data_IF_580550013583
#
_entry.id   IF_580550013583
#
_cell.length_a   1.000
_cell.length_b   1.000
_cell.length_c   1.000
_cell.angle_alpha   90.00
_cell.angle_beta   90.00
_cell.angle_gamma   90.00
#
_symmetry.space_group_name_H-M   'P 1'
#
loop_
_entity.id
_entity.type
_entity.pdbx_description
1 polymer ?
#
# COMPACT_ATOMS: atom_id res chain seq x y z
N UNK A 1 -1.94 -47.77 -37.43
CA UNK A 1 -0.67 -46.76 -37.36
C UNK A 1 -0.72 -45.55 -35.96
N UNK A 2 -0.72 -45.85 -35.03
CA UNK A 2 -0.25 -45.04 -33.46
C UNK A 2 0.94 -44.63 -33.24
N UNK A 3 1.23 -43.71 -33.38
CA UNK A 3 3.05 -42.72 -33.26
C UNK A 3 2.77 -42.48 -31.44
N UNK A 4 3.34 -43.60 -30.80
CA UNK A 4 3.44 -43.09 -29.43
C UNK A 4 4.56 -42.11 -29.35
N UNK A 5 4.33 -40.90 -28.72
CA UNK A 5 5.10 -39.66 -28.68
C UNK A 5 5.73 -40.46 -27.07
N UNK A 6 6.88 -40.52 -26.97
CA UNK A 6 7.75 -41.39 -26.16
C UNK A 6 7.87 -39.40 -24.85
N UNK A 7 7.32 -39.62 -23.91
CA UNK A 7 7.54 -38.65 -22.68
C UNK A 7 9.21 -38.34 -22.47
N UNK A 8 9.70 -37.91 -22.89
CA UNK A 8 10.80 -37.39 -22.09
C UNK A 8 10.70 -36.58 -21.12
N UNK A 9 10.07 -36.98 -19.82
CA UNK A 9 10.34 -36.11 -19.16
C UNK A 9 12.14 -36.16 -18.33
N UNK A 10 12.31 -34.69 -17.62
CA UNK A 10 13.67 -35.11 -16.93
C UNK A 10 13.55 -35.55 -15.94
N UNK A 11 14.60 -36.33 -15.67
CA UNK A 11 15.09 -37.23 -14.36
C UNK A 11 15.32 -36.02 -13.07
N UNK A 12 14.31 -35.70 -12.23
CA UNK A 12 14.51 -34.67 -11.33
C UNK A 12 15.90 -35.36 -10.41
N UNK A 13 16.06 -36.97 -9.92
CA UNK A 13 16.69 -37.71 -9.02
C UNK A 13 17.98 -36.73 -8.76
N UNK A 14 18.58 -36.29 -9.49
CA UNK A 14 20.03 -36.10 -9.98
C UNK A 14 20.26 -34.24 -9.35
N UNK A 15 19.18 -34.04 -9.42
CA UNK A 15 19.30 -32.20 -8.38
C UNK A 15 18.96 -32.34 -7.02
N UNK A 16 20.70 -31.62 -6.87
CA UNK A 16 20.64 -31.58 -5.06
C UNK A 16 20.41 -30.12 -4.80
N UNK A 17 20.04 -29.84 -3.77
CA UNK A 17 20.00 -28.69 -3.17
C UNK A 17 21.71 -27.96 -2.87
N UNK A 18 22.48 -26.81 -3.41
CA UNK A 18 22.95 -26.42 -3.02
C UNK A 18 23.11 -26.05 -1.70
N UNK A 19 24.61 -26.37 -0.32
CA UNK A 19 24.33 -25.89 0.80
C UNK A 19 24.62 -24.50 0.68
N UNK A 20 25.24 -23.93 -0.05
CA UNK A 20 25.50 -22.55 0.04
C UNK A 20 23.96 -21.54 -0.24
N UNK A 21 23.78 -20.85 0.98
CA UNK A 21 22.61 -19.86 1.31
C UNK A 21 23.02 -18.79 0.37
N UNK A 22 22.63 -17.95 -0.37
CA UNK A 22 22.34 -16.74 -0.74
C UNK A 22 20.93 -15.95 -0.17
N UNK A 23 21.56 -14.59 0.24
CA UNK A 23 20.68 -13.75 0.38
C UNK A 23 20.59 -12.40 -0.08
N UNK A 24 19.33 -11.68 -0.45
CA UNK A 24 19.26 -10.43 -1.55
C UNK A 24 18.78 -9.68 -0.20
N UNK A 25 19.28 -8.76 -0.33
CA UNK A 25 19.16 -7.02 0.54
C UNK A 25 18.59 -6.35 -0.28
N UNK A 26 17.88 -5.21 0.40
CA UNK A 26 17.46 -3.93 -0.02
C UNK A 26 18.54 -2.80 -0.05
N UNK A 27 18.74 -1.83 -1.02
CA UNK A 27 20.18 -0.66 -0.62
C UNK A 27 19.04 0.00 0.28
N UNK A 28 17.64 0.38 0.18
CA UNK A 28 16.83 1.50 1.01
C UNK A 28 16.60 0.21 2.35
N UNK A 29 16.57 1.09 3.05
CA UNK A 29 15.75 0.69 4.35
C UNK A 29 14.40 0.72 4.74
N UNK A 30 13.55 -0.47 4.96
CA UNK A 30 12.05 -0.17 4.64
C UNK A 30 11.17 0.73 5.56
N UNK A 31 11.85 1.12 6.35
CA UNK A 31 11.20 2.40 7.35
C UNK A 31 11.32 3.69 6.63
N UNK A 32 12.26 4.19 5.45
CA UNK A 32 11.99 5.10 4.62
C UNK A 32 10.80 5.03 3.62
N UNK A 33 10.04 4.47 3.66
CA UNK A 33 8.56 4.06 3.17
C UNK A 33 7.80 4.60 4.37
N UNK A 34 8.30 4.80 5.31
CA UNK A 34 6.89 5.26 6.77
C UNK A 34 7.05 6.72 6.56
N UNK A 35 8.21 7.60 6.28
CA UNK A 35 8.37 8.86 6.23
C UNK A 35 7.34 9.13 5.05
N UNK A 36 7.07 8.55 4.42
CA UNK A 36 6.23 8.70 2.64
C UNK A 36 4.75 8.97 2.90
N UNK A 37 4.79 8.79 4.44
CA UNK A 37 2.81 7.92 4.33
C UNK A 37 2.07 9.21 5.15
N UNK A 38 1.07 9.57 5.12
CA UNK A 38 0.08 10.84 5.24
C UNK A 38 -0.31 10.16 6.33
N UNK A 39 0.01 10.14 7.84
CA UNK A 39 -0.23 9.14 8.64
C UNK A 39 -1.66 10.09 9.35
N UNK A 40 -1.14 11.76 9.54
CA UNK A 40 -2.72 12.50 10.16
C UNK A 40 -3.78 12.29 9.06
N UNK A 41 -3.49 12.72 8.13
CA UNK A 41 -4.42 12.48 6.95
C UNK A 41 -5.25 10.81 6.87
N UNK A 42 -4.37 9.87 7.21
CA UNK A 42 -4.63 8.78 7.22
C UNK A 42 -5.53 8.28 8.19
N UNK A 43 -5.67 8.68 9.90
CA UNK A 43 -5.81 8.44 11.05
C UNK A 43 -7.35 9.27 10.69
N UNK A 44 -7.40 10.86 10.51
CA UNK A 44 -8.44 11.31 9.90
C UNK A 44 -9.67 10.81 9.20
N UNK A 45 -9.34 10.32 8.07
CA UNK A 45 -10.18 9.28 7.18
C UNK A 45 -10.64 8.24 7.78
N UNK A 46 -9.81 7.55 8.58
CA UNK A 46 -10.37 6.37 9.04
C UNK A 46 -11.02 6.56 10.60
N UNK A 47 -10.97 7.59 11.05
CA UNK A 47 -11.69 8.11 12.02
C UNK A 47 -13.32 7.94 11.54
N UNK A 48 -13.34 8.63 10.52
CA UNK A 48 -14.19 8.90 9.57
C UNK A 48 -15.43 8.23 9.16
N UNK A 49 -14.58 6.96 8.55
CA UNK A 49 -14.97 5.99 8.10
C UNK A 49 -15.81 5.27 8.97
N UNK A 50 -14.75 4.92 10.65
CA UNK A 50 -15.74 3.95 11.47
C UNK A 50 -17.18 4.66 12.18
N UNK A 51 -16.89 6.27 11.86
CA UNK A 51 -18.06 7.33 12.46
C UNK A 51 -19.22 7.30 11.27
N UNK A 52 -18.90 7.03 10.19
CA UNK A 52 -20.04 6.52 9.34
C UNK A 52 -20.40 5.22 9.30
N UNK A 53 -19.83 4.31 9.57
CA UNK A 53 -19.88 2.48 9.86
C UNK A 53 -21.08 3.12 10.94
N UNK A 54 -20.39 3.48 11.93
CA UNK A 54 -21.44 3.28 13.35
C UNK A 54 -22.56 3.95 12.93
N UNK A 55 -22.92 5.38 12.45
CA UNK A 55 -24.07 5.50 11.84
C UNK A 55 -24.85 4.77 11.13
N UNK A 56 -24.18 4.29 10.63
CA UNK A 56 -25.22 3.02 9.36
C UNK A 56 -25.56 2.31 10.33
N UNK A 57 -24.68 1.33 10.83
CA UNK A 57 -25.22 0.15 12.15
C UNK A 57 -26.22 0.82 12.96
N UNK A 58 -25.80 2.17 13.41
CA UNK A 58 -27.29 2.78 14.35
C UNK A 58 -28.54 2.84 13.79
N UNK A 59 -28.36 3.25 12.74
CA UNK A 59 -29.74 4.01 11.69
C UNK A 59 -29.93 2.24 11.49
N UNK A 60 -29.85 1.13 10.93
CA UNK A 60 -30.31 0.10 10.21
C UNK A 60 -31.05 0.00 12.30
N UNK A 61 -30.23 -0.27 12.66
CA UNK A 61 -31.02 -0.79 14.23
C UNK A 61 -31.90 -0.24 14.95
N UNK A 62 -32.10 1.19 14.67
CA UNK A 62 -32.53 2.33 14.86
C UNK A 62 -34.80 2.01 13.94
N UNK A 63 -34.12 1.72 12.81
CA UNK A 63 -35.14 1.26 11.47
C UNK A 63 -35.59 0.06 11.85
N UNK A 64 -35.20 -0.97 12.49
CA UNK A 64 -35.91 -1.90 12.43
C UNK A 64 -36.72 -2.06 14.06
N UNK A 65 -36.22 -1.56 15.35
CA UNK A 65 -37.00 -0.93 16.34
C UNK A 65 -38.36 -0.30 16.06
N UNK A 66 -37.87 0.60 15.10
CA UNK A 66 -39.10 1.38 14.50
C UNK A 66 -40.39 0.40 13.67
N UNK A 67 -39.82 -0.51 13.12
CA UNK A 67 -40.79 -1.12 12.73
C UNK A 67 -41.53 -1.88 12.95
N UNK A 68 -41.08 -3.12 14.24
CA UNK A 68 -41.71 -3.48 15.46
C UNK A 68 -42.78 -2.53 15.68
N UNK A 69 -42.31 -1.21 16.28
CA UNK A 69 -43.08 -0.06 16.92
C UNK A 69 -44.51 -0.05 15.87
N UNK A 70 -43.92 0.42 14.91
CA UNK A 70 -45.27 0.82 13.83
C UNK A 70 -45.69 -0.46 13.54
N UNK A 71 -45.77 -1.26 13.62
CA UNK A 71 -46.69 -2.98 13.59
C UNK A 71 -47.51 -2.67 14.22
N UNK A 72 -47.33 -2.43 15.96
CA UNK A 72 -48.24 -2.14 16.57
C UNK A 72 -49.45 -1.20 16.56
N UNK A 73 -49.12 -0.24 15.51
CA UNK A 73 -50.18 1.09 15.64
C UNK A 73 -50.87 1.07 14.62
N UNK A 74 -52.00 -0.42 14.35
CA UNK A 74 -52.44 -0.67 13.39
C UNK A 74 -53.76 -0.24 13.16
N UNK A 75 -53.56 0.37 12.07
CA UNK A 75 -55.00 1.57 11.57
C UNK A 75 -55.07 2.90 11.80
N UNK A 76 -54.11 3.48 13.08
CA UNK A 76 -53.84 4.28 13.74
C UNK A 76 -53.73 6.06 12.50
N UNK A 77 -54.09 7.18 12.69
CA UNK A 77 -54.16 8.31 12.20
C UNK A 77 -52.51 8.86 11.99
N UNK A 78 -51.68 8.10 13.31
CA UNK A 78 -50.45 8.72 13.88
C UNK A 78 -49.60 7.63 12.98
N UNK A 79 -49.71 6.92 12.41
CA UNK A 79 -49.10 6.06 12.25
C UNK A 79 -47.85 6.57 10.85
N UNK A 80 -48.43 7.34 9.68
CA UNK A 80 -47.54 7.74 8.96
C UNK A 80 -45.88 8.62 9.34
N UNK A 81 -46.21 9.26 10.22
CA UNK A 81 -45.02 10.43 10.98
C UNK A 81 -43.50 9.22 11.73
N UNK A 82 -43.88 8.31 12.28
CA UNK A 82 -43.32 6.97 12.64
C UNK A 82 -42.70 6.53 11.09
N UNK A 83 -43.57 6.18 10.07
CA UNK A 83 -43.19 5.58 8.90
C UNK A 83 -41.66 5.96 8.08
N UNK A 84 -42.25 8.10 8.05
CA UNK A 84 -41.31 8.98 7.63
C UNK A 84 -40.29 8.85 8.29
N UNK A 85 -40.30 8.70 9.61
CA UNK A 85 -39.12 9.02 10.20
C UNK A 85 -37.96 7.68 10.21
N UNK A 86 -38.81 6.47 10.16
CA UNK A 86 -38.16 5.21 9.97
C UNK A 86 -37.38 5.68 8.41
N UNK A 87 -38.41 6.17 7.24
CA UNK A 87 -37.78 6.13 5.99
C UNK A 87 -36.22 6.51 5.66
N UNK A 88 -36.59 7.94 6.42
CA UNK A 88 -35.50 9.06 7.07
C UNK A 88 -33.82 8.33 6.93
N UNK A 89 -34.38 7.84 8.45
CA UNK A 89 -33.18 7.20 8.94
C UNK A 89 -32.55 5.84 8.34
N UNK A 90 -33.73 5.01 7.80
CA UNK A 90 -33.28 3.76 6.92
C UNK A 90 -32.39 4.26 5.65
N UNK A 91 -32.33 5.44 5.01
CA UNK A 91 -31.54 6.28 3.94
C UNK A 91 -30.86 6.92 4.70
N UNK A 92 -30.24 6.79 5.79
CA UNK A 92 -28.92 7.59 6.58
C UNK A 92 -29.66 8.95 6.04
N UNK A 93 -30.27 9.73 6.04
CA UNK A 93 -30.85 11.04 5.69
C UNK A 93 -31.79 11.83 7.40
N UNK A 94 -30.51 13.05 7.51
CA UNK A 94 -31.12 14.08 8.60
C UNK A 94 -33.15 14.05 8.65
N UNK A 95 -33.70 13.55 9.70
CA UNK A 95 -35.58 13.68 9.45
C UNK A 95 -35.66 15.19 9.38
N UNK A 96 -36.56 15.52 9.00
CA UNK A 96 -37.06 16.95 8.60
C UNK A 96 -37.66 17.13 10.42
N UNK A 97 -37.78 17.88 10.60
CA UNK A 97 -38.62 18.79 11.51
C UNK A 97 -40.05 18.14 12.12
N UNK A 98 -40.90 18.12 10.89
CA UNK A 98 -42.08 17.32 10.92
C UNK A 98 -42.22 15.93 11.09
N UNK A 99 -41.23 15.07 10.97
CA UNK A 99 -40.88 13.62 10.86
C UNK A 99 -40.10 13.59 12.34
N UNK A 100 -39.56 14.39 12.96
CA UNK A 100 -38.42 14.43 14.15
C UNK A 100 -39.34 15.75 15.04
N UNK A 101 -40.60 15.48 15.58
CA UNK A 101 -40.67 16.57 16.13
C UNK A 101 -41.11 15.80 17.75
N UNK A 102 -41.78 16.86 19.04
CA UNK A 102 -41.50 16.59 20.39
C UNK A 102 -43.01 15.79 20.39
N UNK A 103 -44.22 15.71 19.45
CA UNK A 103 -45.51 15.13 19.25
C UNK A 103 -45.00 13.64 19.22
N UNK A 104 -43.81 13.23 18.19
CA UNK A 104 -43.26 12.21 17.25
C UNK A 104 -42.35 11.65 18.20
N UNK A 105 -41.65 11.91 19.18
CA UNK A 105 -41.30 11.76 20.38
C UNK A 105 -41.05 10.95 21.11
N UNK A 106 -42.66 11.81 22.24
CA UNK A 106 -43.40 11.28 23.23
C UNK A 106 -44.31 10.32 22.95
N UNK A 107 -44.58 9.89 21.71
CA UNK A 107 -45.35 8.40 21.14
C UNK A 107 -43.99 7.76 21.00
N UNK A 108 -43.26 7.53 21.20
CA UNK A 108 -42.05 6.67 21.07
C UNK A 108 -41.45 6.46 22.39
N UNK A 109 -41.42 4.96 22.50
CA UNK A 109 -41.04 4.28 23.98
C UNK A 109 -39.35 5.45 24.51
N UNK A 110 -38.91 5.54 25.26
CA UNK A 110 -37.85 5.78 25.69
C UNK A 110 -36.52 5.18 24.93
N UNK A 111 -36.23 4.16 24.87
CA UNK A 111 -35.20 3.42 24.56
C UNK A 111 -35.14 4.14 23.17
N UNK A 112 -36.02 3.84 22.19
CA UNK A 112 -36.01 4.16 20.69
C UNK A 112 -35.98 5.32 20.76
N UNK A 113 -36.47 6.27 21.50
CA UNK A 113 -36.61 8.12 21.55
C UNK A 113 -35.32 8.47 21.56
N UNK A 114 -34.31 8.00 22.30
CA UNK A 114 -33.17 8.22 23.32
C UNK A 114 -32.19 8.13 21.76
N UNK A 115 -31.84 6.81 21.59
CA UNK A 115 -31.54 6.20 20.41
C UNK A 115 -31.37 7.54 18.81
N UNK A 116 -33.07 7.75 18.26
CA UNK A 116 -33.02 8.72 17.29
C UNK A 116 -32.59 10.05 17.60
N UNK A 117 -32.49 10.26 18.88
CA UNK A 117 -31.91 11.82 19.00
C UNK A 117 -30.42 11.72 19.19
N UNK A 118 -29.54 10.58 19.42
CA UNK A 118 -28.32 10.34 19.58
C UNK A 118 -27.75 10.59 18.04
N UNK A 119 -29.06 9.51 17.41
CA UNK A 119 -28.71 9.08 16.17
C UNK A 119 -28.26 10.71 15.23
N UNK A 120 -29.36 11.11 15.54
CA UNK A 120 -30.18 12.48 14.68
C UNK A 120 -28.53 13.75 14.90
N UNK A 121 -28.35 13.99 16.30
CA UNK A 121 -27.00 14.91 16.65
C UNK A 121 -25.98 14.50 16.15
N UNK A 122 -25.62 13.12 16.16
CA UNK A 122 -24.26 12.69 15.15
C UNK A 122 -24.72 12.94 13.71
N UNK A 123 -25.79 12.73 13.09
CA UNK A 123 -25.67 12.70 11.63
C UNK A 123 -25.63 14.33 11.38
N UNK A 124 -25.80 14.94 12.58
CA UNK A 124 -25.73 16.90 12.16
C UNK A 124 -24.11 17.12 12.47
N UNK A 125 -24.06 16.15 13.07
CA UNK A 125 -22.28 17.20 13.25
C UNK A 125 -21.73 16.28 12.27
N UNK A 126 -21.59 15.32 11.54
CA UNK A 126 -21.34 14.33 10.47
C UNK A 126 -21.44 15.34 8.85
N UNK A 127 -22.79 16.30 9.07
CA UNK A 127 -22.89 17.37 8.30
C UNK A 127 -22.24 18.18 8.18
N UNK A 128 -21.69 18.89 9.26
CA UNK A 128 -20.98 19.76 9.65
C UNK A 128 -19.77 19.95 9.47
N UNK A 129 -19.08 18.82 9.86
CA UNK A 129 -17.44 18.18 9.37
C UNK A 129 -17.27 17.99 7.96
N UNK A 130 -18.41 17.79 7.17
CA UNK A 130 -17.86 18.08 5.80
C UNK A 130 -16.76 18.46 5.25
N UNK A 131 -16.75 20.12 5.79
CA UNK A 131 -15.21 21.11 5.59
C UNK A 131 -14.76 20.78 6.48
N UNK A 132 -13.69 19.27 6.09
CA UNK A 132 -12.45 19.09 6.27
C UNK A 132 -11.39 20.18 5.81
N UNK A 133 -10.38 20.54 6.42
CA UNK A 133 -9.41 21.67 5.46
C UNK A 133 -8.42 20.95 4.74
N UNK A 134 -8.52 21.51 3.65
CA UNK A 134 -7.88 21.23 2.11
C UNK A 134 -6.12 21.24 2.85
N UNK A 135 -5.73 22.01 3.79
CA UNK A 135 -4.17 22.46 4.69
C UNK A 135 -3.91 21.34 5.01
N UNK A 136 -4.34 20.18 5.67
CA UNK A 136 -4.03 18.88 6.49
C UNK A 136 -3.31 18.35 5.53
N UNK A 137 -3.91 18.09 4.78
CA UNK A 137 -3.45 17.22 3.29
C UNK A 137 -2.06 18.34 2.49
N UNK A 138 -2.39 19.32 2.87
CA UNK A 138 -1.42 20.34 1.79
C UNK A 138 0.06 20.15 2.27
N UNK A 139 -0.18 20.18 3.81
CA UNK A 139 1.28 20.39 4.49
C UNK A 139 2.00 19.20 4.45
N UNK A 140 1.34 17.77 4.84
CA UNK A 140 1.77 16.46 4.78
C UNK A 140 2.22 16.15 2.91
N UNK A 141 1.77 16.75 2.50
CA UNK A 141 2.08 16.48 0.84
C UNK A 141 3.56 17.52 0.98
N UNK A 142 3.74 18.52 1.42
CA UNK A 142 4.85 19.26 1.52
C UNK A 142 5.95 18.34 2.37
N UNK A 143 5.47 17.75 3.00
CA UNK A 143 6.81 17.37 4.61
C UNK A 143 7.01 15.57 3.30
N UNK A 144 5.98 14.92 2.98
CA UNK A 144 6.47 13.94 2.39
C UNK A 144 7.42 14.43 0.70
N UNK A 145 7.12 15.41 0.37
CA UNK A 145 7.75 16.29 -1.13
C UNK A 145 9.50 16.28 -0.32
N UNK A 146 9.52 17.05 0.52
CA UNK A 146 10.82 16.47 1.17
C UNK A 146 11.66 16.03 2.05
N UNK A 147 10.78 14.51 2.19
CA UNK A 147 11.06 13.22 2.21
C UNK A 147 11.41 12.38 1.50
N UNK A 148 10.98 12.96 0.11
CA UNK A 148 11.42 12.06 -1.31
C UNK A 148 12.47 12.74 -1.83
N UNK A 149 12.77 14.11 -1.65
CA UNK A 149 13.91 14.25 -1.82
C UNK A 149 15.10 14.14 -1.06
N UNK A 150 15.13 14.04 -0.12
CA UNK A 150 16.19 13.37 0.92
C UNK A 150 16.35 11.90 0.35
N UNK A 151 15.16 10.99 0.31
CA UNK A 151 15.38 9.39 -0.05
C UNK A 151 15.82 9.58 -1.65
N UNK A 152 15.55 11.12 -2.24
CA UNK A 152 16.59 10.47 -3.36
C UNK A 152 17.91 11.18 -3.73
N UNK A 153 18.27 11.71 -2.72
CA UNK A 153 19.55 11.76 -2.17
C UNK A 153 20.58 10.90 -1.60
N UNK A 154 19.47 9.58 -0.61
CA UNK A 154 20.29 8.36 -0.31
C UNK A 154 20.90 7.65 -1.21
N UNK A 155 22.25 7.32 -1.03
CA UNK A 155 23.38 7.15 -1.65
C UNK A 155 23.07 5.83 -2.16
N UNK A 156 22.63 4.63 -1.76
CA UNK A 156 21.62 3.74 -2.47
C UNK A 156 20.75 3.75 -3.76
N UNK A 157 20.60 4.70 -3.30
CA UNK A 157 19.25 5.24 -4.49
C UNK A 157 20.13 5.96 -5.62
N UNK A 158 21.03 7.14 -5.01
CA UNK A 158 21.88 7.51 -6.41
C UNK A 158 22.48 6.63 -7.44
N UNK A 159 22.79 5.49 -6.88
CA UNK A 159 23.70 4.34 -7.22
C UNK A 159 22.45 3.32 -8.47
N UNK A 160 21.38 3.54 -7.77
CA UNK A 160 20.26 2.58 -8.73
C UNK A 160 19.72 3.70 -9.90
N UNK A 161 19.27 4.36 -9.64
CA UNK A 161 18.89 5.71 -10.15
C UNK A 161 19.25 6.01 -11.78
N UNK A 162 20.12 5.84 -11.96
CA UNK A 162 20.82 6.51 -13.36
C UNK A 162 21.17 5.25 -14.04
N UNK A 163 21.22 3.95 -13.64
CA UNK A 163 21.33 2.80 -14.69
C UNK A 163 19.73 2.88 -15.46
N UNK A 164 18.84 2.83 -14.33
CA UNK A 164 17.61 2.74 -14.57
C UNK A 164 16.60 3.65 -15.09
N UNK A 165 16.76 4.87 -14.97
CA UNK A 165 15.75 6.26 -15.52
C UNK A 165 17.06 7.10 -15.28
N UNK A 166 18.01 7.28 -16.34
CA UNK A 166 18.69 8.86 -16.41
C UNK A 166 18.45 9.88 -16.28
N UNK A 167 16.95 10.01 -17.39
CA UNK A 167 15.95 11.27 -17.13
C UNK A 167 15.75 11.50 -15.74
N UNK A 168 15.34 10.59 -15.06
CA UNK A 168 14.46 10.85 -13.61
C UNK A 168 15.51 11.56 -12.36
N UNK A 169 16.63 10.59 -12.79
CA UNK A 169 18.03 11.15 -12.16
C UNK A 169 18.55 12.35 -11.82
N UNK A 170 18.24 13.08 -13.21
CA UNK A 170 18.25 14.50 -13.18
C UNK A 170 17.26 15.51 -12.45
N UNK A 171 15.71 14.59 -11.85
CA UNK A 171 15.22 15.48 -11.65
C UNK A 171 15.27 16.41 -10.06
N UNK A 172 15.78 15.59 -9.29
CA UNK A 172 15.68 16.14 -7.89
C UNK A 172 16.74 16.83 -8.13
N UNK A 173 17.84 17.46 -9.13
CA UNK A 173 18.60 18.16 -8.67
C UNK A 173 18.47 19.41 -9.03
N UNK A 174 17.89 20.21 -9.78
CA UNK A 174 17.39 21.63 -9.73
C UNK A 174 16.65 21.74 -8.64
N UNK A 175 16.05 20.87 -8.18
CA UNK A 175 14.93 20.89 -6.62
C UNK A 175 15.53 20.99 -5.50
N UNK A 176 17.03 20.91 -4.82
CA UNK A 176 17.70 20.81 -4.33
C UNK A 176 18.21 22.72 -4.43
N UNK A 177 17.93 23.32 -5.35
CA UNK A 177 18.57 24.63 -5.29
C UNK A 177 17.51 25.54 -5.61
N UNK A 178 16.61 25.09 -6.50
CA UNK A 178 15.23 25.76 -6.42
C UNK A 178 14.10 25.30 -6.42
N UNK A 179 13.38 26.07 -5.54
CA UNK A 179 11.60 25.87 -4.75
C UNK A 179 11.20 24.66 -6.04
N UNK A 180 11.11 25.45 -7.16
CA UNK A 180 10.41 24.83 -8.34
C UNK A 180 10.43 23.40 -8.34
N UNK A 181 9.00 23.15 -7.78
CA UNK A 181 8.71 22.04 -7.54
C UNK A 181 8.50 21.07 -8.78
N UNK A 182 9.27 19.37 -9.14
CA UNK A 182 8.89 18.96 -10.35
C UNK A 182 7.29 18.39 -10.53
N UNK A 183 7.64 17.96 -11.84
CA UNK A 183 5.79 17.22 -12.33
C UNK A 183 5.54 16.60 -11.85
N UNK A 184 4.09 16.35 -11.21
CA UNK A 184 3.23 15.20 -10.25
C UNK A 184 4.14 13.57 -11.16
N UNK A 185 4.18 13.98 -12.31
CA UNK A 185 4.50 12.76 -13.09
C UNK A 185 5.93 12.31 -12.34
N UNK A 186 6.62 13.35 -12.63
CA UNK A 186 8.12 13.02 -12.23
C UNK A 186 8.03 12.44 -10.51
N UNK A 187 7.30 12.91 -9.86
CA UNK A 187 7.34 12.59 -8.24
C UNK A 187 6.27 10.96 -8.19
N UNK A 188 5.45 10.78 -8.91
CA UNK A 188 5.11 9.58 -9.02
C UNK A 188 6.16 8.44 -9.56
N UNK A 189 6.70 8.80 -10.16
CA UNK A 189 7.78 8.04 -11.01
C UNK A 189 8.97 7.49 -9.74
N UNK A 190 9.39 9.19 -9.05
CA UNK A 190 10.46 8.73 -7.89
C UNK A 190 9.93 8.09 -6.78
N UNK A 191 8.67 8.00 -6.26
CA UNK A 191 8.27 7.28 -5.34
C UNK A 191 8.33 5.59 -5.62
N UNK A 192 7.59 5.70 -6.70
CA UNK A 192 7.59 4.04 -7.32
C UNK A 192 9.09 3.24 -7.52
N UNK A 193 9.84 4.12 -7.52
CA UNK A 193 11.49 3.48 -7.82
C UNK A 193 12.01 3.35 -6.32
N UNK A 194 11.46 4.85 -5.38
CA UNK A 194 12.38 3.99 -4.22
C UNK A 194 11.35 3.30 -3.44
N UNK A 195 9.65 3.09 -3.51
CA UNK A 195 9.10 1.66 -3.16
C UNK A 195 9.97 0.74 -3.67
N UNK A 196 10.30 0.39 -4.87
CA UNK A 196 10.74 0.01 -5.68
C UNK A 196 12.26 -0.71 -4.44
N UNK A 197 12.61 -0.17 -4.64
CA UNK A 197 14.38 0.12 -3.90
C UNK A 197 14.20 -0.64 -2.59
N UNK A 198 13.14 -0.19 -1.66
CA UNK A 198 13.14 -0.18 -0.59
C UNK A 198 12.43 -2.21 -0.14
N UNK A 199 11.23 -2.38 -1.08
CA UNK A 199 10.19 -3.54 -0.89
C UNK A 199 10.75 -4.66 -2.01
N UNK A 200 11.48 -4.23 -2.95
CA UNK A 200 11.37 -5.51 -4.35
C UNK A 200 12.79 -5.97 -4.40
N UNK A 201 12.85 -7.23 -3.77
CA UNK A 201 14.10 -8.01 -4.34
C UNK A 201 13.98 -8.86 -5.76
N UNK A 202 13.83 -8.19 -6.73
CA UNK A 202 14.13 -8.84 -8.09
C UNK A 202 15.62 -7.92 -8.41
N UNK A 203 16.27 -9.03 -9.28
CA UNK A 203 16.95 -8.56 -9.61
C UNK A 203 17.27 -7.47 -10.84
N UNK A 204 17.10 -5.97 -10.40
CA UNK A 204 16.84 -5.04 -11.06
C UNK A 204 17.59 -4.08 -10.88
N UNK A 205 18.58 -3.56 -11.66
CA UNK A 205 19.63 -2.08 -11.18
C UNK A 205 20.43 -2.78 -9.70
N UNK A 206 21.08 -1.68 -9.22
CA UNK A 206 22.03 -1.90 -7.97
C UNK A 206 21.24 -1.25 -7.34
N UNK A 207 19.66 -1.09 -6.90
CA UNK A 207 19.02 -1.42 -5.68
C UNK A 207 18.83 -2.58 -4.71
N UNK A 208 19.13 -3.70 -5.25
CA UNK A 208 19.15 -4.76 -5.09
C UNK A 208 21.13 -5.48 -4.63
N UNK A 209 21.17 -5.72 -3.54
CA UNK A 209 22.49 -6.71 -2.82
C UNK A 209 22.67 -7.90 -3.21
N UNK A 210 23.36 -9.01 -3.48
CA UNK A 210 22.95 -10.45 -3.34
C UNK A 210 24.68 -10.72 -2.71
N UNK A 211 24.42 -11.72 -1.56
CA UNK A 211 25.69 -12.08 -1.18
C UNK A 211 25.67 -13.95 -0.63
N UNK A 212 26.69 -14.41 -0.15
CA UNK A 212 26.11 -15.90 0.76
C UNK A 212 26.17 -15.34 2.28
N UNK A 213 25.10 -16.26 2.50
CA UNK A 213 24.92 -16.37 3.70
C UNK A 213 25.20 -17.68 4.83
N UNK A 214 26.47 -17.12 5.42
CA UNK A 214 26.70 -18.36 6.65
C UNK A 214 25.73 -18.62 8.32
N UNK A 215 25.92 -19.84 8.48
CA UNK A 215 25.92 -19.72 10.01
C UNK A 215 26.31 -19.07 10.48
N UNK A 216 25.35 -18.25 11.84
CA UNK A 216 26.28 -17.87 13.05
C UNK A 216 25.28 -18.26 13.75
N UNK A 217 26.38 -18.77 15.13
CA UNK A 217 25.76 -18.95 16.32
C UNK A 217 24.92 -17.88 17.52
N UNK A 218 25.65 -16.65 16.81
CA UNK A 218 24.98 -15.76 17.53
C UNK A 218 23.84 -15.03 16.86
N UNK A 219 22.46 -14.84 18.29
CA UNK A 219 21.46 -14.45 17.75
C UNK A 219 21.17 -13.03 17.08
N UNK A 220 22.39 -12.19 16.83
CA UNK A 220 22.00 -11.01 15.88
C UNK A 220 22.24 -11.49 14.33
N UNK A 221 21.03 -10.93 13.52
CA UNK A 221 21.44 -11.00 12.07
C UNK A 221 22.27 -9.93 12.08
N UNK A 222 23.61 -10.48 11.09
CA UNK A 222 24.04 -8.70 11.07
C UNK A 222 24.70 -8.79 8.92
N UNK A 223 24.15 -7.80 8.28
CA UNK A 223 24.45 -7.75 7.13
C UNK A 223 25.90 -7.29 7.01
N UNK A 224 26.69 -7.54 6.42
CA UNK A 224 28.07 -6.98 6.36
C UNK A 224 28.03 -7.12 5.04
N UNK A 225 28.55 -5.40 4.16
CA UNK A 225 28.85 -5.38 2.90
C UNK A 225 30.28 -5.87 3.13
N UNK A 226 30.40 -6.51 2.23
CA UNK A 226 32.41 -7.05 1.72
C UNK A 226 32.78 -5.75 1.61
N UNK A 227 33.72 -5.38 2.06
CA UNK A 227 35.02 -4.46 1.58
C UNK A 227 35.42 -4.55 0.25
N UNK A 228 35.68 -3.54 -0.64
CA UNK A 228 36.05 -3.62 -2.20
C UNK A 228 37.39 -4.37 -1.85
N UNK A 229 37.74 -5.59 -2.42
CA UNK A 229 39.53 -5.92 -1.98
C UNK A 229 38.94 -7.21 -0.99
N UNK A 230 37.92 -7.59 -0.54
CA UNK A 230 37.63 -9.09 0.47
C UNK A 230 37.07 -9.92 -0.33
N UNK A 231 36.93 -9.52 -1.86
CA UNK A 231 36.32 -10.56 -2.86
C UNK A 231 37.33 -11.92 -2.77
N UNK A 232 37.53 -13.12 -1.89
CA UNK A 232 37.68 -13.85 -1.98
C UNK A 232 37.25 -14.71 -3.22
N UNK A 233 38.06 -14.86 -4.31
CA UNK A 233 38.04 -15.37 -5.66
C UNK A 233 37.48 -16.61 -5.15
N UNK A 234 36.18 -17.40 -5.65
CA UNK A 234 35.73 -18.54 -6.35
C UNK A 234 37.03 -19.34 -6.54
N UNK A 235 37.48 -20.89 -5.91
CA UNK A 235 38.46 -21.61 -6.66
C UNK A 235 37.72 -21.58 -8.20
N UNK A 236 38.22 -20.81 -8.81
CA UNK A 236 38.51 -21.21 -10.41
C UNK A 236 38.17 -22.83 -10.68
N UNK A 237 36.68 -22.74 -10.85
CA UNK A 237 37.03 -24.23 -11.49
C UNK A 237 37.67 -24.81 -12.79
N UNK A 238 39.33 -25.52 -12.23
CA UNK A 238 39.56 -25.76 -13.28
C UNK A 238 39.33 -26.85 -13.89
N UNK A 239 38.22 -26.91 -15.03
CA UNK A 239 38.26 -27.89 -15.88
C UNK A 239 39.71 -28.67 -16.62
N UNK A 240 39.94 -29.73 -16.01
CA UNK A 240 40.45 -30.76 -15.62
C UNK A 240 39.83 -31.83 -16.77
N UNK A 241 39.56 -31.21 -18.13
CA UNK A 241 39.05 -31.91 -19.06
C UNK A 241 39.49 -32.67 -20.54
N UNK A 242 40.44 -33.29 -20.87
CA UNK A 242 40.96 -33.57 -21.91
C UNK A 242 40.76 -33.31 -23.08
N UNK A 243 41.65 -33.25 -24.16
CA UNK A 243 41.48 -32.97 -25.36
C UNK A 243 40.98 -33.52 -26.30
N UNK A 244 39.84 -33.52 -27.47
CA UNK A 244 39.80 -34.31 -28.25
C UNK A 244 39.75 -33.39 -29.74
N UNK A 245 40.51 -33.00 -30.55
CA UNK A 245 40.76 -32.49 -31.44
C UNK A 245 39.87 -33.15 -32.79
N UNK A 246 39.19 -31.88 -33.28
CA UNK A 246 38.52 -32.05 -34.88
C UNK A 246 37.95 -30.59 -34.84
N UNK A 247 38.77 -29.80 -35.51
CA UNK A 247 38.91 -29.99 -36.98
C UNK A 247 38.29 -28.79 -37.88
N UNK A 248 38.75 -27.98 -38.38
CA UNK A 248 38.63 -27.10 -39.78
C UNK A 248 37.25 -26.68 -39.66
N UNK A 249 36.65 -25.25 -39.50
CA UNK A 249 37.15 -23.85 -40.59
C UNK A 249 36.35 -23.17 -40.31
N UNK A 250 36.99 -21.40 -40.39
CA UNK A 250 36.32 -20.42 -39.91
C UNK A 250 35.70 -19.67 -40.83
N UNK A 251 34.46 -18.86 -40.88
CA UNK A 251 34.32 -17.63 -41.55
C UNK A 251 32.21 -17.29 -40.64
N UNK A 252 32.83 -16.17 -40.04
CA UNK A 252 31.39 -14.98 -40.58
C UNK A 252 31.11 -14.42 -39.57
N UNK A 253 32.11 -12.99 -39.67
CA UNK A 253 31.09 -11.37 -40.35
C UNK A 253 30.32 -11.33 -38.97
N UNK A 254 30.44 -10.45 -38.19
CA UNK A 254 29.97 -9.23 -38.50
C UNK A 254 28.69 -8.68 -39.29
N UNK A 255 27.63 -8.26 -37.94
CA UNK A 255 27.06 -7.12 -38.46
C UNK A 255 25.75 -6.86 -37.08
N UNK A 256 25.79 -4.86 -36.75
CA UNK A 256 24.84 -4.49 -35.95
C UNK A 256 24.94 -4.02 -35.17
#
# INVERSE_FOLDING_TARGET
>A
MATSITSNAPDFSQFRIAETRVVRGYGIDVTVLSRLNHAKTFSVVHTRLDREESLANEAAAISDALFTIIGTLSNSPSKPRPLGLRRAIHQKRLPDRHKWSTETAERLPASPRARVTTWAAKARERREALGEPPALREAEVEDTHAELQDIAMDAPFQRGLPRDSPTLFEVPRPWLTDPLRPRRSSLVRLTKYAVRAATKTSPFSTFTASGRAGGTTDSTPATRLATPGSARSAPTCSATGSARRRGTNPKSACWR
#
